data_IF_072697799264
#
_entry.id   IF_072697799264
#
_cell.length_a   1.000
_cell.length_b   1.000
_cell.length_c   1.000
_cell.angle_alpha   90.00
_cell.angle_beta   90.00
_cell.angle_gamma   90.00
#
_symmetry.space_group_name_H-M   'P 1'
#
loop_
_entity.id
_entity.type
_entity.pdbx_description
1 polymer ?
#
# COMPACT_ATOMS: atom_id res chain seq x y z
N UNK A 1 -33.95 -8.41 -24.24
CA UNK A 1 -32.96 -9.63 -24.47
C UNK A 1 -31.96 -9.88 -23.11
N UNK A 2 -32.36 -10.20 -21.96
CA UNK A 2 -31.28 -10.63 -21.38
C UNK A 2 -30.23 -11.58 -21.70
N UNK A 3 -29.11 -10.94 -22.10
CA UNK A 3 -28.16 -11.70 -22.01
C UNK A 3 -27.61 -12.36 -21.00
N UNK A 4 -28.53 -13.27 -20.44
CA UNK A 4 -28.09 -14.12 -19.11
C UNK A 4 -26.57 -15.10 -19.60
N UNK A 5 -25.69 -14.55 -20.07
CA UNK A 5 -24.29 -14.76 -19.33
C UNK A 5 -23.52 -15.68 -18.71
N UNK A 6 -23.83 -17.01 -18.84
CA UNK A 6 -23.35 -18.01 -17.54
C UNK A 6 -22.23 -17.21 -16.77
N UNK A 7 -22.50 -16.23 -16.26
CA UNK A 7 -21.16 -15.91 -15.40
C UNK A 7 -20.56 -16.90 -14.31
N UNK A 8 -19.60 -17.49 -14.81
CA UNK A 8 -18.70 -18.15 -13.97
C UNK A 8 -18.81 -17.22 -12.50
N UNK A 9 -19.71 -18.45 -11.07
CA UNK A 9 -19.06 -17.32 -9.61
C UNK A 9 -17.38 -16.97 -9.44
N UNK A 10 -17.58 -15.81 -8.82
CA UNK A 10 -16.24 -15.47 -8.56
C UNK A 10 -15.32 -16.54 -7.39
N UNK A 11 -14.38 -17.34 -7.52
CA UNK A 11 -13.74 -18.34 -6.78
C UNK A 11 -13.34 -16.97 -5.27
N UNK A 12 -13.57 -18.02 -3.98
CA UNK A 12 -13.27 -17.38 -2.69
C UNK A 12 -11.90 -16.90 -2.46
N UNK A 13 -10.81 -17.38 -3.07
CA UNK A 13 -9.24 -17.17 -3.80
C UNK A 13 -9.54 -15.76 -3.72
N UNK A 14 -9.65 -15.44 -5.05
CA UNK A 14 -10.49 -14.15 -5.65
C UNK A 14 -10.64 -13.57 -4.97
N UNK A 15 -11.47 -13.06 -4.39
CA UNK A 15 -12.57 -12.62 -3.35
C UNK A 15 -11.86 -11.92 -2.31
N UNK A 16 -10.81 -12.84 -2.03
CA UNK A 16 -9.89 -12.54 -0.68
C UNK A 16 -9.05 -11.89 -1.26
N UNK A 17 -8.26 -12.44 -2.58
CA UNK A 17 -7.35 -11.47 -2.81
C UNK A 17 -7.32 -10.03 -3.41
N UNK A 18 -8.61 -9.75 -4.16
CA UNK A 18 -9.20 -8.16 -4.59
C UNK A 18 -9.81 -7.69 -3.21
N UNK A 19 -9.99 -8.01 -1.98
CA UNK A 19 -10.34 -7.50 -0.44
C UNK A 19 -8.75 -6.93 -0.20
N UNK A 20 -7.62 -7.86 -0.45
CA UNK A 20 -6.53 -7.48 -0.15
C UNK A 20 -6.11 -6.13 -0.87
N UNK A 21 -6.14 -6.01 -1.99
CA UNK A 21 -5.72 -5.39 -3.41
C UNK A 21 -6.90 -3.77 -2.53
N UNK A 22 -8.09 -4.34 -2.93
CA UNK A 22 -8.72 -2.80 -2.40
C UNK A 22 -8.43 -2.07 -1.29
N UNK A 23 -8.12 -3.24 0.07
CA UNK A 23 -7.51 -2.45 1.35
C UNK A 23 -5.87 -1.66 0.89
N UNK A 24 -4.97 -2.51 -0.04
CA UNK A 24 -3.55 -1.98 -0.15
C UNK A 24 -3.77 -0.76 -0.59
N UNK A 25 -4.93 -0.67 -1.68
CA UNK A 25 -4.93 0.32 -2.85
C UNK A 25 -5.84 1.67 -2.49
N UNK A 26 -6.79 1.52 -1.24
CA UNK A 26 -7.85 2.46 -0.55
C UNK A 26 -8.64 2.76 -1.47
N UNK A 27 -9.14 1.14 -2.67
CA UNK A 27 -10.36 1.46 -3.19
C UNK A 27 -11.14 0.58 -2.54
N UNK A 28 -12.74 1.02 -2.80
CA UNK A 28 -13.39 -0.11 -2.67
C UNK A 28 -13.83 -0.98 -3.81
N UNK A 29 -14.26 -1.82 -3.45
CA UNK A 29 -13.97 -3.62 -4.22
C UNK A 29 -15.98 -3.38 -4.73
N UNK A 30 -16.07 -3.13 -6.05
CA UNK A 30 -17.49 -3.11 -5.84
C UNK A 30 -18.27 -4.44 -6.14
N UNK A 31 -19.67 -4.33 -6.07
CA UNK A 31 -20.50 -5.39 -5.89
C UNK A 31 -20.64 -6.03 -6.86
N UNK A 32 -20.82 -5.29 -8.05
CA UNK A 32 -21.34 -6.19 -9.40
C UNK A 32 -20.09 -6.81 -9.83
N UNK A 33 -18.72 -6.35 -9.29
CA UNK A 33 -17.42 -7.05 -9.96
C UNK A 33 -16.87 -8.76 -8.91
N UNK A 34 -18.09 -8.53 -7.76
CA UNK A 34 -17.49 -9.87 -6.72
C UNK A 34 -18.94 -10.80 -7.57
N UNK A 35 -19.65 -10.53 -8.40
CA UNK A 35 -20.87 -11.58 -9.40
C UNK A 35 -19.98 -12.58 -10.26
N UNK A 36 -18.71 -12.01 -11.34
CA UNK A 36 -18.86 -12.63 -12.39
C UNK A 36 -17.04 -12.47 -12.13
N UNK A 37 -16.82 -13.98 -12.45
CA UNK A 37 -15.24 -14.36 -12.39
C UNK A 37 -14.19 -13.43 -13.42
N UNK A 38 -14.77 -13.37 -14.87
CA UNK A 38 -14.09 -12.78 -15.78
C UNK A 38 -13.82 -10.65 -15.36
N UNK A 39 -15.38 -10.26 -14.63
CA UNK A 39 -15.03 -9.00 -14.18
C UNK A 39 -14.18 -9.34 -12.95
N UNK A 40 -13.88 -9.66 -12.16
CA UNK A 40 -13.17 -10.19 -10.83
C UNK A 40 -11.84 -10.09 -10.84
N UNK A 41 -11.65 -10.44 -11.96
CA UNK A 41 -10.06 -10.82 -12.76
C UNK A 41 -9.55 -9.90 -13.42
N UNK A 42 -10.49 -8.81 -14.36
CA UNK A 42 -10.22 -7.94 -15.08
C UNK A 42 -9.95 -6.65 -13.80
N UNK A 43 -10.47 -6.82 -13.03
CA UNK A 43 -10.55 -5.55 -11.81
C UNK A 43 -9.22 -5.64 -11.01
N UNK A 44 -8.94 -6.68 -10.72
CA UNK A 44 -7.46 -7.82 -10.08
C UNK A 44 -6.39 -7.25 -10.95
N UNK A 45 -6.42 -7.06 -12.50
CA UNK A 45 -4.98 -6.94 -13.20
C UNK A 45 -5.05 -5.37 -12.82
N UNK A 46 -5.82 -4.47 -13.28
CA UNK A 46 -5.69 -3.30 -13.02
C UNK A 46 -4.99 -2.71 -11.64
N UNK A 47 -6.07 -3.53 -10.16
CA UNK A 47 -5.61 -3.21 -8.66
C UNK A 47 -3.93 -3.57 -8.58
N UNK A 48 -3.84 -4.45 -9.00
CA UNK A 48 -2.40 -5.65 -8.69
C UNK A 48 -0.84 -4.57 -9.52
N UNK A 49 -1.89 -4.21 -10.43
CA UNK A 49 -0.63 -2.85 -11.04
C UNK A 49 -0.70 -1.23 -10.85
N UNK A 50 -1.43 -1.03 -9.89
CA UNK A 50 -1.32 0.20 -8.95
C UNK A 50 -0.23 -0.07 -8.27
N UNK A 51 0.25 1.09 -8.58
CA UNK A 51 1.66 1.62 -7.19
C UNK A 51 0.63 1.70 -5.94
N UNK A 52 1.20 0.91 -4.66
CA UNK A 52 0.09 0.97 -3.58
C UNK A 52 -0.15 2.65 -3.42
N UNK A 53 -1.35 3.06 -3.40
CA UNK A 53 -1.81 3.90 -2.83
C UNK A 53 -0.84 4.22 -1.86
N UNK A 54 0.03 5.68 -2.60
CA UNK A 54 0.55 6.19 -1.66
C UNK A 54 1.19 5.94 -0.08
N UNK A 55 1.37 4.74 0.37
CA UNK A 55 1.57 4.86 1.51
C UNK A 55 2.32 5.64 2.30
N UNK A 56 1.94 6.62 3.66
CA UNK A 56 2.57 7.54 3.92
C UNK A 56 4.02 7.86 3.79
N UNK A 57 4.37 8.39 2.81
CA UNK A 57 5.80 8.79 3.30
C UNK A 57 6.53 8.85 3.80
N UNK A 58 5.85 9.80 5.04
CA UNK A 58 6.57 9.65 6.48
C UNK A 58 7.17 8.81 6.99
N UNK A 59 8.70 8.79 7.55
CA UNK A 59 9.16 7.87 8.48
C UNK A 59 7.92 7.19 9.52
N UNK A 60 8.14 6.34 9.90
CA UNK A 60 7.50 5.63 10.99
C UNK A 60 8.22 6.87 12.69
N UNK A 61 6.90 6.89 13.42
CA UNK A 61 7.13 7.45 14.81
C UNK A 61 8.32 6.61 15.37
N UNK A 62 8.58 5.04 15.65
CA UNK A 62 10.27 4.43 15.80
C UNK A 62 11.06 4.98 14.82
N UNK A 63 11.25 5.11 13.41
CA UNK A 63 12.30 5.61 13.20
C UNK A 63 12.64 6.76 13.43
N UNK A 64 11.57 8.07 13.77
CA UNK A 64 11.82 9.47 14.26
C UNK A 64 12.43 9.16 15.66
N UNK A 65 11.82 8.57 16.45
CA UNK A 65 12.52 8.30 17.78
C UNK A 65 14.06 8.09 18.11
N UNK A 66 14.21 6.99 16.83
CA UNK A 66 15.51 6.83 16.69
C UNK A 66 16.53 7.50 16.14
N UNK A 67 16.18 8.34 15.33
CA UNK A 67 16.65 8.88 14.70
C UNK A 67 17.15 10.46 15.47
N UNK A 68 16.11 10.89 16.44
CA UNK A 68 16.50 11.57 17.45
C UNK A 68 16.98 11.39 18.31
N UNK A 69 17.59 10.36 18.60
CA UNK A 69 18.27 9.89 19.82
C UNK A 69 19.59 9.90 19.33
N UNK A 70 20.05 9.22 18.14
CA UNK A 70 21.01 9.15 17.15
C UNK A 70 21.52 10.71 17.07
N UNK A 71 20.85 11.60 16.50
CA UNK A 71 21.47 13.32 16.60
C UNK A 71 21.62 13.61 17.76
N UNK A 72 20.98 13.30 18.87
CA UNK A 72 21.38 13.78 20.16
C UNK A 72 22.87 13.35 20.68
N UNK A 73 23.14 12.28 20.52
CA UNK A 73 24.22 11.41 20.97
C UNK A 73 25.29 12.06 19.78
N UNK A 74 25.60 12.33 18.85
CA UNK A 74 26.49 12.81 17.94
C UNK A 74 25.71 14.25 17.27
N UNK A 75 25.56 15.03 18.15
CA UNK A 75 25.85 16.60 18.23
C UNK A 75 25.00 17.06 16.90
N UNK A 76 24.54 16.48 16.34
CA UNK A 76 23.90 16.39 14.42
C UNK A 76 22.31 16.62 14.74
N UNK A 77 21.38 17.62 14.15
CA UNK A 77 20.11 17.63 13.74
C UNK A 77 20.04 16.85 12.72
N UNK A 78 18.52 16.06 12.85
CA UNK A 78 18.54 15.43 11.57
C UNK A 78 17.62 16.36 10.65
N UNK A 79 18.00 16.16 9.00
CA UNK A 79 17.33 16.74 8.33
C UNK A 79 15.90 16.96 7.97
N UNK A 80 15.24 17.69 7.81
CA UNK A 80 14.09 18.28 7.53
C UNK A 80 13.45 16.88 6.74
N UNK A 81 14.25 17.23 5.21
CA UNK A 81 13.93 15.95 4.16
C UNK A 81 13.79 14.73 4.82
N UNK A 82 14.06 13.96 5.79
CA UNK A 82 14.42 12.88 6.32
C UNK A 82 12.73 12.88 7.24
N UNK A 83 12.07 13.76 7.50
CA UNK A 83 11.17 13.78 7.73
C UNK A 83 9.56 13.51 7.37
N UNK A 84 9.69 13.89 5.30
CA UNK A 84 8.86 13.92 4.68
C UNK A 84 9.40 12.79 3.68
N UNK A 85 10.51 11.59 4.18
CA UNK A 85 10.37 10.38 3.63
C UNK A 85 11.09 9.48 4.31
N UNK A 86 10.31 8.47 4.32
CA UNK A 86 10.64 7.32 5.09
C UNK A 86 11.70 6.48 4.87
N UNK A 87 12.35 6.51 3.58
CA UNK A 87 13.75 5.99 2.98
C UNK A 87 14.63 6.71 3.00
N UNK A 88 14.38 8.04 3.02
CA UNK A 88 15.71 9.51 3.68
C UNK A 88 16.14 9.25 4.88
N UNK A 89 14.68 8.92 5.97
CA UNK A 89 14.99 8.67 7.46
C UNK A 89 15.64 7.67 7.55
N UNK A 90 15.54 6.33 6.98
CA UNK A 90 16.38 4.76 7.00
C UNK A 90 17.79 5.16 6.49
N UNK A 91 18.08 5.95 5.55
CA UNK A 91 19.50 5.69 4.66
C UNK A 91 20.03 6.74 5.73
N UNK A 92 19.76 8.41 6.16
CA UNK A 92 20.31 8.86 7.58
C UNK A 92 20.52 8.38 8.73
N UNK A 93 19.65 6.96 8.93
CA UNK A 93 19.63 6.39 10.63
C UNK A 93 21.03 5.37 9.95
N UNK A 94 21.02 4.99 9.02
CA UNK A 94 21.97 3.92 8.85
C UNK A 94 23.57 4.26 8.57
N UNK A 95 23.48 5.57 7.69
CA UNK A 95 24.86 6.69 7.81
C UNK A 95 25.61 7.01 8.74
N UNK A 96 24.33 7.39 10.19
CA UNK A 96 24.54 7.98 11.45
C UNK A 96 24.86 6.75 12.52
N UNK A 97 24.70 5.60 12.08
CA UNK A 97 24.67 4.70 13.42
C UNK A 97 25.89 4.39 14.09
#
# INVERSE_FOLDING_TARGET
MESTTYALPATPKQIAYARSLALRNQTLLPWEVQQDLRALSAWIDVQARLKPGTQDSRPTSKQVAFAERLARIKRRAVPDECFRDKGLMSKWIDGNR
#
